data_IF_372227219679
#
_entry.id   IF_372227219679
#
_cell.length_a   1.000
_cell.length_b   1.000
_cell.length_c   1.000
_cell.angle_alpha   90.00
_cell.angle_beta   90.00
_cell.angle_gamma   90.00
#
_symmetry.space_group_name_H-M   'P 1'
#
loop_
_entity.id
_entity.type
_entity.pdbx_description
1 polymer ?
#
# COMPACT_ATOMS: atom_id res chain seq x y z
N UNK A 1 1.84 2.04 3.22
CA UNK A 1 2.49 1.97 5.09
C UNK A 1 2.64 0.34 5.41
N UNK A 2 1.77 -0.54 5.03
CA UNK A 2 1.64 -2.15 5.50
C UNK A 2 3.37 -2.39 5.25
N UNK A 3 3.88 -2.01 3.92
CA UNK A 3 5.16 -2.47 3.64
C UNK A 3 6.82 -2.17 3.89
N UNK A 4 6.06 -0.64 3.90
CA UNK A 4 7.43 -0.25 4.40
C UNK A 4 7.55 1.11 5.37
N UNK A 5 6.47 0.98 5.91
CA UNK A 5 6.19 1.79 7.53
C UNK A 5 5.56 3.21 6.62
N UNK A 6 5.65 4.37 7.58
CA UNK A 6 4.89 5.39 7.59
C UNK A 6 6.50 6.54 7.12
N UNK A 7 6.06 7.81 6.87
CA UNK A 7 6.69 8.50 6.38
C UNK A 7 7.89 8.55 7.32
N UNK A 8 8.13 8.59 8.82
CA UNK A 8 8.88 9.08 10.06
C UNK A 8 10.23 7.51 9.63
N UNK A 9 9.35 6.34 9.75
CA UNK A 9 10.45 5.38 9.71
C UNK A 9 11.57 4.99 8.32
N UNK A 10 11.23 6.07 6.93
CA UNK A 10 11.54 6.85 5.69
C UNK A 10 12.60 7.77 5.91
N UNK A 11 12.30 8.18 6.78
CA UNK A 11 13.45 9.29 6.99
C UNK A 11 14.41 9.12 7.99
N UNK A 12 15.76 9.13 7.19
CA UNK A 12 16.72 8.88 8.06
C UNK A 12 17.52 10.38 8.87
N UNK A 13 17.57 11.82 8.47
CA UNK A 13 18.25 12.68 8.61
C UNK A 13 17.27 13.90 7.56
N UNK A 14 17.29 15.29 8.37
CA UNK A 14 16.88 16.42 7.97
C UNK A 14 17.92 17.57 8.16
N UNK A 15 17.28 18.38 7.52
CA UNK A 15 18.25 19.85 7.93
C UNK A 15 16.46 20.57 7.89
N UNK A 16 16.57 21.72 9.13
CA UNK A 16 15.42 22.47 9.23
C UNK A 16 15.90 23.56 10.01
N UNK A 17 15.26 24.81 9.27
CA UNK A 17 15.62 26.29 9.46
C UNK A 17 13.86 26.26 10.70
N UNK A 18 14.87 26.83 11.72
CA UNK A 18 14.00 27.03 13.10
C UNK A 18 13.25 28.53 13.37
N UNK A 19 12.24 28.77 13.78
CA UNK A 19 11.41 30.53 13.99
C UNK A 19 12.23 30.98 13.90
N UNK A 20 13.59 31.53 14.67
CA UNK A 20 14.45 32.45 14.67
C UNK A 20 15.47 32.12 13.91
N UNK A 21 15.15 31.72 12.38
CA UNK A 21 16.04 31.72 11.29
C UNK A 21 17.41 31.01 11.46
N UNK A 22 17.69 30.25 12.30
CA UNK A 22 18.65 29.45 12.54
C UNK A 22 18.59 27.87 12.43
N UNK A 23 19.59 27.49 11.48
CA UNK A 23 19.83 26.02 10.68
C UNK A 23 19.93 24.96 11.79
N UNK A 24 19.46 24.24 12.05
CA UNK A 24 19.45 22.47 12.77
C UNK A 24 19.57 21.37 11.68
N UNK A 25 21.08 21.25 11.91
CA UNK A 25 21.38 20.21 11.00
C UNK A 25 21.22 18.68 11.42
N UNK A 26 20.34 18.26 11.36
CA UNK A 26 20.08 16.75 11.61
C UNK A 26 20.37 15.61 10.32
N UNK A 27 20.89 15.77 9.39
CA UNK A 27 21.22 14.84 8.24
C UNK A 27 21.90 13.95 8.73
N UNK A 28 21.85 12.89 8.59
CA UNK A 28 22.33 11.40 8.73
C UNK A 28 22.12 10.03 7.64
N UNK A 29 22.71 9.76 7.65
CA UNK A 29 22.82 8.40 6.64
C UNK A 29 22.72 7.02 7.48
N UNK A 30 23.02 7.30 8.49
CA UNK A 30 22.93 6.15 9.39
C UNK A 30 21.59 4.96 9.83
N UNK A 31 21.06 4.03 9.84
CA UNK A 31 20.37 3.41 9.59
C UNK A 31 19.88 2.97 11.24
N UNK A 32 20.89 3.01 11.68
CA UNK A 32 20.50 2.78 13.61
C UNK A 32 21.51 4.08 14.06
N UNK A 33 20.93 5.06 14.83
CA UNK A 33 21.67 5.74 15.69
C UNK A 33 21.08 5.68 17.20
N UNK A 34 21.99 5.33 17.96
CA UNK A 34 21.22 5.36 19.58
C UNK A 34 22.21 6.16 20.59
N UNK A 35 22.62 7.32 20.67
CA UNK A 35 23.37 8.46 20.67
C UNK A 35 22.33 10.02 20.93
N UNK A 36 21.61 9.53 21.93
CA UNK A 36 20.82 10.84 22.57
C UNK A 36 19.40 10.81 22.08
N UNK A 37 18.61 11.61 22.51
CA UNK A 37 17.76 11.62 21.62
C UNK A 37 17.53 12.04 19.86
N UNK A 38 16.05 11.63 19.56
CA UNK A 38 16.18 11.35 18.22
C UNK A 38 14.96 12.67 17.95
N UNK A 39 16.23 13.93 17.43
CA UNK A 39 15.67 15.65 17.09
C UNK A 39 15.13 15.33 15.92
N UNK A 40 15.05 14.71 15.31
CA UNK A 40 14.24 14.09 13.83
C UNK A 40 12.97 14.03 13.96
N UNK A 41 13.18 12.83 14.68
CA UNK A 41 11.57 12.40 15.16
C UNK A 41 10.68 13.43 15.85
N UNK A 42 10.42 14.35 16.49
CA UNK A 42 10.25 15.72 17.07
C UNK A 42 9.61 16.33 15.13
N UNK A 43 10.51 16.80 14.72
CA UNK A 43 10.10 17.34 13.64
C UNK A 43 9.41 17.19 12.35
N UNK A 44 9.45 15.43 11.88
CA UNK A 44 8.51 15.10 11.30
C UNK A 44 7.86 14.45 11.78
N UNK A 45 6.44 15.17 11.21
CA UNK A 45 4.86 15.60 11.25
C UNK A 45 4.33 16.78 11.93
N UNK A 46 5.80 17.43 12.45
CA UNK A 46 5.04 18.80 13.61
C UNK A 46 4.22 19.64 12.34
N UNK A 47 3.84 19.47 10.96
CA UNK A 47 3.43 20.88 10.20
C UNK A 47 3.87 21.54 10.12
N UNK A 48 4.93 22.11 10.17
CA UNK A 48 5.83 23.37 9.98
C UNK A 48 5.80 24.16 11.65
N UNK A 49 5.20 23.76 12.93
CA UNK A 49 5.00 24.54 13.90
C UNK A 49 6.16 24.28 14.55
N UNK A 50 7.62 23.71 14.43
CA UNK A 50 8.66 23.60 15.13
C UNK A 50 9.86 24.24 14.21
N UNK A 51 9.57 24.07 12.78
CA UNK A 51 10.22 24.55 11.68
C UNK A 51 10.12 24.62 10.18
N UNK A 52 10.80 24.74 9.09
CA UNK A 52 10.97 24.40 7.75
C UNK A 52 11.24 23.62 7.58
N UNK A 53 11.47 21.99 7.18
CA UNK A 53 12.22 20.92 6.40
C UNK A 53 12.91 21.81 5.14
N UNK A 54 14.41 21.61 4.95
CA UNK A 54 14.97 22.44 3.63
C UNK A 54 15.19 21.14 3.36
N UNK A 55 15.90 20.08 3.82
CA UNK A 55 16.70 18.77 3.07
C UNK A 55 16.02 17.49 3.88
N UNK A 56 16.18 16.33 3.09
CA UNK A 56 15.82 15.12 3.83
C UNK A 56 16.67 14.26 3.30
N UNK A 57 17.67 12.94 4.12
CA UNK A 57 17.70 11.38 3.55
C UNK A 57 17.12 10.61 3.82
N UNK A 58 16.59 10.13 2.61
CA UNK A 58 15.91 9.41 2.77
C UNK A 58 16.20 7.61 2.36
N UNK A 59 15.61 6.40 3.30
CA UNK A 59 15.80 5.08 2.80
C UNK A 59 15.15 4.60 1.75
N UNK A 60 15.74 4.23 0.82
CA UNK A 60 15.58 3.81 -0.63
C UNK A 60 15.14 2.06 -0.41
N UNK A 61 14.19 1.59 -0.96
CA UNK A 61 14.06 0.49 -1.15
C UNK A 61 13.99 -0.04 -2.89
N UNK A 62 14.42 -0.99 -3.27
CA UNK A 62 14.38 -1.99 -4.43
C UNK A 62 13.42 -1.27 -5.09
N UNK A 63 13.01 -1.32 -6.45
CA UNK A 63 12.13 -1.02 -7.41
C UNK A 63 11.61 -2.16 -7.19
N UNK A 64 10.08 -2.66 -7.39
CA UNK A 64 9.40 -3.66 -7.39
C UNK A 64 9.68 -4.22 -9.07
N UNK A 65 9.74 -5.21 -8.91
CA UNK A 65 9.71 -6.27 -10.37
C UNK A 65 8.81 -6.82 -11.02
N UNK A 66 7.47 -6.77 -9.98
CA UNK A 66 6.09 -7.22 -10.61
C UNK A 66 4.75 -6.58 -9.35
N UNK A 67 3.99 -6.41 -10.21
CA UNK A 67 2.86 -5.91 -9.34
C UNK A 67 1.08 -7.02 -9.64
N UNK A 68 0.84 -6.59 -8.51
CA UNK A 68 -0.49 -7.69 -8.69
C UNK A 68 -2.04 -6.72 -7.98
N UNK A 69 -2.54 -6.25 -8.84
CA UNK A 69 -3.91 -5.51 -8.17
C UNK A 69 -5.32 -6.21 -8.24
N UNK A 70 -5.84 -6.03 -6.96
CA UNK A 70 -7.48 -6.33 -7.70
C UNK A 70 -8.14 -5.72 -6.16
N UNK A 71 -10.11 -5.49 -7.02
CA UNK A 71 -11.00 -4.89 -6.32
C UNK A 71 -11.68 -6.38 -5.84
N UNK A 72 -11.42 -6.24 -4.26
CA UNK A 72 -12.42 -7.73 -4.08
C UNK A 72 -13.19 -7.15 -3.07
N UNK A 73 -14.77 -7.70 -3.41
CA UNK A 73 -15.92 -7.65 -2.81
C UNK A 73 -15.84 -8.59 -1.18
N UNK A 74 -15.67 -8.36 0.00
CA UNK A 74 -15.96 -9.82 0.57
C UNK A 74 -17.20 -9.31 1.59
N UNK A 75 -17.45 -10.51 2.38
CA UNK A 75 -18.74 -11.07 3.06
C UNK A 75 -19.10 -9.93 4.00
N UNK A 76 -17.65 -9.67 5.08
CA UNK A 76 -17.36 -9.19 6.47
C UNK A 76 -16.49 -8.62 6.82
N UNK A 77 -16.14 -7.71 7.87
CA UNK A 77 -14.78 -6.78 7.73
C UNK A 77 -13.92 -8.25 8.53
N UNK A 78 -13.91 -9.06 9.05
CA UNK A 78 -13.92 -10.35 9.72
C UNK A 78 -13.30 -10.84 8.41
N UNK A 79 -13.54 -11.37 7.34
CA UNK A 79 -13.37 -12.00 6.14
C UNK A 79 -12.40 -11.06 5.54
N UNK A 80 -12.79 -9.36 5.56
CA UNK A 80 -11.39 -8.22 4.91
C UNK A 80 -10.17 -8.88 5.99
N UNK A 81 -9.84 -8.94 6.93
CA UNK A 81 -8.79 -9.40 7.87
C UNK A 81 -8.51 -10.50 7.76
N UNK A 82 -8.78 -11.43 7.29
CA UNK A 82 -8.91 -12.68 7.36
C UNK A 82 -8.03 -12.80 5.68
N UNK A 83 -8.45 -12.39 4.69
CA UNK A 83 -7.89 -12.36 3.25
C UNK A 83 -6.84 -11.74 3.62
N UNK A 84 -6.03 -10.33 3.75
CA UNK A 84 -4.96 -9.88 4.29
C UNK A 84 -4.10 -10.81 5.16
N UNK A 85 -4.15 -11.46 5.93
CA UNK A 85 -3.55 -12.63 6.48
C UNK A 85 -3.25 -13.52 5.06
N UNK A 86 -3.83 -14.14 5.03
CA UNK A 86 -3.78 -15.29 3.71
C UNK A 86 -3.10 -14.37 2.87
N UNK A 87 -3.04 -13.22 2.06
CA UNK A 87 -2.44 -12.72 1.34
C UNK A 87 -0.79 -12.61 1.70
N UNK A 88 -0.86 -11.90 3.18
CA UNK A 88 0.68 -11.57 3.81
C UNK A 88 1.67 -13.18 3.64
N UNK A 89 0.78 -14.22 4.11
CA UNK A 89 1.68 -15.26 4.07
C UNK A 89 1.41 -16.28 3.21
N UNK A 90 0.67 -16.44 1.84
CA UNK A 90 0.72 -16.98 0.48
C UNK A 90 1.56 -15.89 -0.31
N UNK A 91 2.42 -14.75 -0.24
CA UNK A 91 3.13 -14.30 -0.70
C UNK A 91 4.06 -13.76 -0.06
N UNK A 92 4.50 -13.78 0.85
CA UNK A 92 5.76 -13.67 2.11
C UNK A 92 5.67 -12.35 2.06
N UNK A 93 4.40 -11.72 2.31
CA UNK A 93 4.86 -10.48 2.52
C UNK A 93 5.07 -9.15 1.60
N UNK A 94 4.78 -9.86 0.34
CA UNK A 94 4.08 -8.90 -0.47
C UNK A 94 2.66 -8.11 -0.68
N UNK A 95 1.87 -7.76 -0.19
CA UNK A 95 0.86 -6.99 0.55
C UNK A 95 1.85 -5.17 0.55
N UNK A 96 1.68 -4.58 -0.41
CA UNK A 96 2.24 -3.09 -0.58
C UNK A 96 0.63 -2.32 0.24
N UNK A 97 -0.50 -1.92 -0.36
CA UNK A 97 -1.75 -1.52 -0.20
C UNK A 97 -2.84 -2.51 0.05
N UNK A 98 -3.43 -2.32 0.99
CA UNK A 98 -4.82 -3.04 1.51
C UNK A 98 -5.98 -1.80 1.92
N UNK A 99 -6.89 -1.59 0.87
CA UNK A 99 -7.77 -0.45 1.28
C UNK A 99 -9.41 -0.82 1.34
N UNK A 100 -9.98 -0.50 2.87
CA UNK A 100 -11.51 -0.97 2.61
C UNK A 100 -12.27 0.12 2.33
N UNK A 101 -12.60 -0.07 1.94
CA UNK A 101 -13.95 0.90 0.99
C UNK A 101 -15.21 -0.02 0.69
N UNK A 102 -15.76 1.16 2.29
CA UNK A 102 -17.87 0.46 2.55
C UNK A 102 -18.68 1.17 1.52
N UNK A 103 -19.55 0.49 1.09
CA UNK A 103 -20.57 1.14 0.30
C UNK A 103 -20.54 2.41 0.44
N UNK A 104 -20.90 3.28 1.12
CA UNK A 104 -20.95 4.50 1.40
C UNK A 104 -19.65 5.28 0.61
N UNK A 105 -18.84 4.64 0.82
CA UNK A 105 -17.39 5.36 0.61
C UNK A 105 -17.97 5.84 -1.17
N UNK A 106 -17.91 4.24 -2.33
CA UNK A 106 -18.14 3.89 -3.03
C UNK A 106 -19.50 4.69 -3.75
N UNK A 107 -20.60 4.98 -3.10
CA UNK A 107 -21.29 6.30 -3.60
C UNK A 107 -20.53 7.29 -3.41
N UNK A 108 -20.11 7.83 -2.57
CA UNK A 108 -19.56 9.42 -2.43
C UNK A 108 -19.22 9.26 -3.78
N UNK A 109 -18.06 8.29 -4.18
CA UNK A 109 -17.16 8.84 -5.05
C UNK A 109 -17.81 8.73 -6.37
N UNK A 110 -18.98 8.35 -6.73
CA UNK A 110 -19.65 7.59 -7.60
C UNK A 110 -20.43 9.36 -8.44
N UNK A 111 -21.37 9.91 -6.62
CA UNK A 111 -21.58 11.05 -6.89
C UNK A 111 -20.66 12.40 -7.56
N UNK A 112 -19.35 12.34 -7.06
CA UNK A 112 -18.09 13.01 -7.49
C UNK A 112 -18.38 13.34 -9.05
N UNK A 113 -18.64 12.93 -9.84
CA UNK A 113 -18.11 12.78 -11.24
C UNK A 113 -19.22 11.78 -11.82
N UNK A 114 -19.94 12.31 -13.09
CA UNK A 114 -20.67 11.44 -14.14
C UNK A 114 -19.37 10.05 -14.62
N UNK A 115 -17.93 10.58 -14.73
CA UNK A 115 -17.00 10.23 -15.32
C UNK A 115 -17.18 9.03 -14.73
N UNK A 116 -17.06 8.62 -13.39
CA UNK A 116 -16.37 7.91 -12.52
C UNK A 116 -16.95 6.70 -12.92
N UNK A 117 -16.37 5.44 -12.69
CA UNK A 117 -17.29 3.66 -12.88
C UNK A 117 -17.71 3.18 -11.42
N UNK A 118 -18.70 2.26 -11.45
CA UNK A 118 -18.40 0.93 -10.41
C UNK A 118 -17.37 0.23 -10.31
N UNK A 119 -17.27 -0.15 -9.30
CA UNK A 119 -16.02 -1.40 -9.34
C UNK A 119 -16.35 -2.63 -9.91
N UNK A 120 -17.84 -2.96 -9.44
CA UNK A 120 -18.68 -4.08 -9.47
C UNK A 120 -20.13 -3.68 -10.22
N UNK A 121 -21.04 -4.35 -10.89
CA UNK A 121 -22.16 -4.71 -11.82
C UNK A 121 -22.83 -4.30 -10.67
N UNK A 122 -23.14 -5.19 -9.62
CA UNK A 122 -23.56 -5.05 -8.35
C UNK A 122 -23.15 -4.31 -7.05
N UNK A 123 -23.79 -3.47 -5.85
CA UNK A 123 -23.61 -3.47 -4.85
C UNK A 123 -23.37 -4.25 -4.02
N UNK A 124 -21.98 -4.06 -3.42
CA UNK A 124 -21.44 -4.84 -2.30
C UNK A 124 -21.20 -3.97 -1.14
N UNK A 125 -21.57 -4.33 0.45
CA UNK A 125 -21.59 -3.29 1.16
C UNK A 125 -19.59 -3.35 1.89
N UNK A 126 -18.63 -4.06 1.45
CA UNK A 126 -17.55 -4.42 1.97
C UNK A 126 -16.61 -4.91 1.05
N UNK A 127 -16.09 -3.39 0.40
CA UNK A 127 -15.06 -3.84 -0.84
C UNK A 127 -13.63 -3.59 -0.32
N UNK A 128 -12.56 -4.18 -0.90
CA UNK A 128 -11.31 -4.35 -0.35
C UNK A 128 -10.51 -3.92 -2.39
N UNK A 129 -9.31 -3.18 -1.64
CA UNK A 129 -8.63 -2.69 -3.18
C UNK A 129 -7.13 -3.28 -2.44
N UNK A 130 -6.63 -4.12 -3.14
CA UNK A 130 -4.94 -4.94 -2.42
C UNK A 130 -4.41 -5.05 -3.60
N UNK A 131 -3.14 -4.30 -3.34
CA UNK A 131 -2.01 -4.13 -4.43
C UNK A 131 -0.70 -5.09 -3.76
N UNK A 132 -0.38 -5.78 -3.99
CA UNK A 132 1.15 -6.74 -4.00
C UNK A 132 1.81 -6.37 -4.96
N UNK A 133 2.89 -6.38 -4.28
CA UNK A 133 4.49 -5.62 -5.01
C UNK A 133 5.73 -6.86 -4.64
N UNK A 134 5.78 -7.24 -5.26
CA UNK A 134 7.58 -7.89 -4.95
C UNK A 134 8.79 -7.49 -5.85
N UNK A 135 9.94 -7.79 -4.91
CA UNK A 135 10.98 -7.84 -5.56
C UNK A 135 12.10 -8.85 -5.97
N UNK A 136 11.22 -10.37 -5.55
CA UNK A 136 11.80 -12.11 -5.68
C UNK A 136 11.45 -11.95 -7.32
N UNK A 137 13.00 -12.14 -7.86
CA UNK A 137 12.67 -12.91 -9.27
C UNK A 137 11.21 -14.09 -9.62
N UNK A 138 11.13 -14.85 -8.69
CA UNK A 138 10.83 -16.09 -8.89
C UNK A 138 9.10 -15.16 -9.44
N UNK A 139 8.95 -14.56 -8.82
CA UNK A 139 7.12 -14.22 -8.93
C UNK A 139 6.82 -13.02 -9.78
N UNK A 140 8.14 -12.42 -10.54
CA UNK A 140 8.26 -11.76 -11.79
C UNK A 140 8.27 -12.14 -13.14
N UNK A 141 7.96 -13.79 -12.95
CA UNK A 141 8.24 -14.60 -14.25
C UNK A 141 7.04 -15.11 -14.63
N UNK A 142 6.97 -14.85 -15.89
CA UNK A 142 5.23 -15.26 -16.43
C UNK A 142 5.48 -16.68 -16.28
N UNK A 143 4.36 -17.61 -16.28
CA UNK A 143 4.08 -18.89 -16.14
C UNK A 143 3.52 -19.38 -17.62
N UNK A 144 3.28 -20.84 -16.96
CA UNK A 144 2.63 -21.49 -19.02
C UNK A 144 1.76 -20.71 -19.23
N UNK A 145 0.50 -20.25 -18.81
CA UNK A 145 -0.41 -19.79 -19.35
C UNK A 145 -0.17 -18.07 -19.46
N UNK A 146 0.89 -17.32 -19.39
CA UNK A 146 1.24 -15.91 -20.10
C UNK A 146 1.17 -15.01 -19.21
N UNK A 147 0.58 -15.78 -17.63
CA UNK A 147 0.17 -14.75 -16.54
C UNK A 147 1.32 -14.68 -15.93
N UNK A 148 1.69 -13.70 -14.89
CA UNK A 148 2.69 -13.24 -13.78
C UNK A 148 2.81 -14.42 -12.85
N UNK A 149 3.56 -14.78 -12.48
CA UNK A 149 3.37 -15.91 -11.07
C UNK A 149 2.83 -15.11 -9.97
N UNK A 150 2.83 -13.91 -9.53
CA UNK A 150 2.67 -12.62 -8.47
C UNK A 150 0.72 -12.69 -8.43
N UNK A 151 0.58 -12.39 -10.10
CA UNK A 151 -1.32 -12.49 -10.21
C UNK A 151 -1.68 -13.65 -10.05
N UNK A 152 -0.92 -14.78 -10.67
CA UNK A 152 -1.62 -16.06 -10.77
C UNK A 152 -1.61 -16.65 -8.96
N UNK A 153 -0.66 -16.26 -7.90
CA UNK A 153 -0.78 -16.52 -6.92
C UNK A 153 -1.63 -15.84 -5.66
N UNK A 154 -2.00 -13.97 -6.44
CA UNK A 154 -3.34 -13.59 -5.83
C UNK A 154 -5.04 -14.05 -6.64
N UNK A 155 -4.70 -14.69 -7.50
CA UNK A 155 -6.14 -15.12 -8.28
C UNK A 155 -6.03 -16.49 -7.82
N UNK A 156 -5.00 -17.33 -7.13
CA UNK A 156 -5.31 -18.26 -6.24
C UNK A 156 -5.99 -18.49 -4.98
N UNK A 157 -5.59 -17.15 -4.12
CA UNK A 157 -6.31 -17.10 -2.94
C UNK A 157 -7.42 -15.95 -3.10
N UNK A 158 -7.51 -15.53 -3.87
CA UNK A 158 -8.91 -14.82 -3.94
C UNK A 158 -10.33 -16.03 -4.86
N UNK A 159 -9.84 -17.36 -5.84
CA UNK A 159 -10.72 -17.98 -5.78
C UNK A 159 -10.65 -19.25 -4.70
N UNK A 160 -10.16 -19.22 -3.36
CA UNK A 160 -9.84 -20.63 -2.98
C UNK A 160 -10.96 -19.75 -1.83
N UNK A 161 -10.87 -18.42 -1.46
CA UNK A 161 -11.96 -17.38 -0.75
C UNK A 161 -13.19 -17.55 -0.88
N UNK A 162 -13.47 -16.85 -2.84
CA UNK A 162 -14.63 -17.41 -3.25
C UNK A 162 -15.58 -18.73 -3.28
N UNK A 163 -14.24 -19.68 -2.83
CA UNK A 163 -15.37 -20.95 -2.77
C UNK A 163 -15.44 -21.51 -1.63
N UNK A 164 -14.68 -20.70 -0.22
CA UNK A 164 -15.50 -20.66 1.18
C UNK A 164 -16.95 -19.30 1.01
N UNK A 165 -17.22 -18.40 0.37
CA UNK A 165 -18.24 -18.04 0.35
C UNK A 165 -18.13 -16.54 1.52
N UNK A 166 -16.33 -16.71 1.31
CA UNK A 166 -15.91 -15.40 2.19
C UNK A 166 -15.33 -14.00 1.57
N UNK A 167 -15.26 -14.47 0.02
CA UNK A 167 -15.34 -13.69 -1.13
C UNK A 167 -16.28 -13.44 -1.92
N UNK A 168 -16.83 -12.58 -2.36
CA UNK A 168 -18.02 -12.89 -3.69
C UNK A 168 -17.99 -12.22 -4.81
N UNK A 169 -17.09 -11.33 -4.92
CA UNK A 169 -16.38 -10.87 -6.66
C UNK A 169 -15.01 -9.92 -6.93
N UNK A 170 -14.56 -10.19 -7.38
CA UNK A 170 -13.10 -10.22 -7.45
C UNK A 170 -12.76 -9.43 -9.13
N UNK A 171 -12.19 -8.69 -8.72
CA UNK A 171 -11.67 -7.93 -10.51
C UNK A 171 -9.70 -7.84 -9.72
N UNK A 172 -9.08 -8.48 -10.84
CA UNK A 172 -7.96 -8.45 -10.95
C UNK A 172 -7.51 -7.27 -12.21
N UNK A 173 -6.56 -6.48 -12.06
CA UNK A 173 -6.39 -5.66 -13.09
C UNK A 173 -5.02 -6.59 -13.79
N UNK A 174 -5.71 -6.35 -15.07
CA UNK A 174 -4.75 -7.03 -16.59
C UNK A 174 -3.73 -6.93 -17.14
N UNK A 175 -4.06 -5.14 -16.71
CA UNK A 175 -2.44 -4.33 -17.59
C UNK A 175 -2.29 -2.98 -16.55
N UNK A 176 -1.33 -2.14 -17.02
CA UNK A 176 -1.29 -0.58 -16.17
C UNK A 176 -2.31 0.16 -16.09
N UNK A 177 -2.76 0.10 -17.09
CA UNK A 177 -4.09 1.14 -16.98
C UNK A 177 -4.97 0.66 -16.18
N UNK A 178 -5.74 -0.43 -15.99
CA UNK A 178 -6.37 -1.03 -15.06
C UNK A 178 -6.06 -0.72 -13.45
N UNK A 179 -4.78 -1.10 -13.33
CA UNK A 179 -3.96 -0.53 -11.87
C UNK A 179 -4.10 0.86 -11.41
N UNK A 180 -4.52 1.99 -12.06
CA UNK A 180 -4.06 2.78 -12.03
C UNK A 180 -5.27 3.88 -11.70
N UNK A 181 -6.61 2.93 -11.64
CA UNK A 181 -8.03 3.80 -10.75
C UNK A 181 -7.99 4.04 -10.03
#
# INVERSE_FOLDING_TARGET
VLKYGNTRDLVLGVEIVLPNGEIMNLMSELHKDNSGYCLRDLVIGAEGTLGIITQAVLKLFPKPKAYATAMVAVESLDHALSLLNELQEGTGGAVAAYEYMPKRYIQGYMALSSSNRKPFENDYEHLVMVELETTVELFSKTGVDGQVLLSAELERILNQNLNKGFVYDAHIAQNEEQRQI
#
